data_IF_164258583903
#
_entry.id   IF_164258583903
#
_cell.length_a   1.000
_cell.length_b   1.000
_cell.length_c   1.000
_cell.angle_alpha   90.00
_cell.angle_beta   90.00
_cell.angle_gamma   90.00
#
_symmetry.space_group_name_H-M   'P 1'
#
loop_
_entity.id
_entity.type
_entity.pdbx_description
1 polymer ?
#
# COMPACT_ATOMS: atom_id res chain seq x y z
N UNK A 1 -3.88 -18.07 -13.28
CA UNK A 1 -3.19 -16.75 -14.24
C UNK A 1 -2.22 -15.91 -13.37
N UNK A 2 -1.43 -15.24 -13.93
CA UNK A 2 -0.42 -14.94 -13.21
C UNK A 2 -0.88 -13.63 -12.50
N UNK A 3 -0.64 -12.92 -11.60
CA UNK A 3 -0.54 -11.50 -10.74
C UNK A 3 0.81 -11.28 -11.41
N UNK A 4 0.95 -10.81 -12.29
CA UNK A 4 2.25 -10.05 -12.67
C UNK A 4 2.08 -8.66 -12.03
N UNK A 5 3.58 -8.69 -10.62
CA UNK A 5 3.27 -7.31 -10.18
C UNK A 5 3.57 -6.36 -11.17
N UNK A 6 3.01 -5.69 -11.44
CA UNK A 6 3.09 -4.22 -12.42
C UNK A 6 2.94 -2.93 -11.07
N UNK A 7 4.30 -3.40 -10.34
CA UNK A 7 4.72 -2.01 -9.52
C UNK A 7 5.49 -1.19 -10.44
N UNK A 8 4.61 -0.69 -11.54
CA UNK A 8 5.63 0.46 -12.20
C UNK A 8 4.41 1.69 -12.72
N UNK A 9 4.81 2.65 -11.66
CA UNK A 9 4.73 4.23 -11.78
C UNK A 9 5.10 5.13 -10.71
N UNK A 10 5.98 5.10 -10.42
CA UNK A 10 6.49 5.99 -9.02
C UNK A 10 7.32 7.40 -9.85
N UNK A 11 6.73 8.10 -10.58
CA UNK A 11 7.28 9.30 -11.37
C UNK A 11 6.24 10.09 -11.28
N UNK A 12 6.56 11.25 -10.07
CA UNK A 12 5.05 12.25 -9.97
C UNK A 12 4.73 12.48 -9.02
N UNK A 13 5.08 12.23 -7.73
CA UNK A 13 3.90 12.67 -6.27
C UNK A 13 4.71 13.38 -5.82
N UNK A 14 5.15 14.34 -6.07
CA UNK A 14 5.75 15.02 -5.45
C UNK A 14 5.11 16.46 -4.25
N UNK A 15 3.65 16.42 -4.66
CA UNK A 15 2.79 17.17 -4.32
C UNK A 15 1.60 16.71 -2.90
N UNK A 16 2.37 15.40 -2.84
CA UNK A 16 1.08 14.39 -2.20
C UNK A 16 1.00 13.85 -0.90
N UNK A 17 0.91 14.60 0.27
CA UNK A 17 0.93 13.98 1.39
C UNK A 17 1.85 15.08 2.62
N UNK A 18 0.31 15.50 3.82
CA UNK A 18 0.92 15.87 4.16
C UNK A 18 1.74 15.32 5.40
N UNK A 19 2.17 16.24 6.46
CA UNK A 19 2.88 15.34 7.91
C UNK A 19 2.13 14.62 8.26
N UNK A 20 0.99 14.68 8.53
CA UNK A 20 -0.16 14.06 9.35
C UNK A 20 -0.81 12.76 8.69
N UNK A 21 -0.44 12.20 7.04
CA UNK A 21 -0.47 11.37 6.80
C UNK A 21 0.35 10.41 6.70
N UNK A 22 0.12 9.07 6.90
CA UNK A 22 0.81 8.26 7.18
C UNK A 22 0.25 6.93 8.13
N UNK A 23 1.15 6.17 8.21
CA UNK A 23 1.04 4.90 9.15
C UNK A 23 1.15 5.08 10.36
N UNK A 24 0.56 5.12 11.67
CA UNK A 24 1.54 4.66 12.92
C UNK A 24 1.22 2.47 13.18
N UNK A 25 2.27 2.21 13.45
CA UNK A 25 2.12 0.67 13.26
C UNK A 25 3.05 0.24 14.49
N UNK A 26 3.07 -1.30 14.30
CA UNK A 26 4.11 -1.98 15.13
C UNK A 26 4.19 -3.31 14.39
N UNK A 27 5.53 -4.25 14.41
CA UNK A 27 6.20 -5.23 13.73
C UNK A 27 7.19 -5.47 14.80
N UNK A 28 6.27 -6.61 14.88
CA UNK A 28 7.38 -7.72 16.23
C UNK A 28 7.39 -7.00 17.26
N UNK A 29 6.67 -5.98 17.83
CA UNK A 29 6.44 -5.67 19.09
C UNK A 29 7.44 -4.54 19.17
N UNK A 30 8.17 -3.74 17.95
CA UNK A 30 8.51 -2.38 17.91
C UNK A 30 7.98 -1.36 17.07
N UNK A 31 7.15 -0.45 17.51
CA UNK A 31 6.53 0.74 16.85
C UNK A 31 7.62 1.20 15.41
N UNK A 32 6.45 1.30 14.63
CA UNK A 32 6.57 1.96 13.20
C UNK A 32 5.46 3.02 12.88
N UNK A 33 6.20 3.95 12.46
CA UNK A 33 5.87 5.22 11.98
C UNK A 33 6.56 5.22 10.47
N UNK A 34 5.24 5.40 9.60
CA UNK A 34 5.48 5.80 8.04
C UNK A 34 5.04 7.41 7.67
N UNK A 35 5.40 7.97 7.32
CA UNK A 35 5.20 8.99 6.90
C UNK A 35 4.23 9.37 5.33
N UNK A 36 3.51 10.27 5.09
CA UNK A 36 3.25 10.53 3.39
C UNK A 36 2.77 9.39 3.25
N UNK A 37 1.64 9.03 3.32
CA UNK A 37 0.42 8.24 2.95
C UNK A 37 -0.60 8.99 1.76
N UNK A 38 -0.85 8.48 0.99
CA UNK A 38 -1.08 8.99 -0.73
C UNK A 38 -2.16 8.20 -0.91
N UNK A 39 -3.17 8.16 -1.85
CA UNK A 39 -4.14 7.44 -2.45
C UNK A 39 -4.94 7.85 -4.35
N UNK A 40 -4.41 6.98 -5.07
CA UNK A 40 -4.55 7.48 -6.26
C UNK A 40 -6.18 7.72 -6.55
N UNK A 41 -6.56 8.83 -7.06
CA UNK A 41 -7.94 8.60 -6.98
C UNK A 41 -8.22 7.71 -8.60
N UNK A 42 -9.58 7.11 -8.07
CA UNK A 42 -10.60 5.82 -9.05
C UNK A 42 -10.27 6.53 -10.66
N UNK A 43 -9.56 6.00 -11.04
CA UNK A 43 -9.55 6.24 -12.78
C UNK A 43 -10.70 5.19 -13.18
N UNK A 44 -11.57 5.35 -14.29
CA UNK A 44 -12.60 4.46 -14.61
C UNK A 44 -12.42 3.35 -15.12
N UNK A 45 -10.95 2.68 -15.64
CA UNK A 45 -10.36 2.08 -15.59
C UNK A 45 -9.78 0.63 -14.50
N UNK A 46 -9.79 1.77 -13.16
CA UNK A 46 -9.09 1.39 -11.75
C UNK A 46 -10.66 0.43 -11.27
N UNK A 47 -9.71 -0.92 -10.69
CA UNK A 47 -10.27 -2.10 -10.00
C UNK A 47 -10.07 -2.04 -8.87
N UNK A 48 -9.14 -1.21 -8.09
CA UNK A 48 -8.90 -1.05 -6.52
C UNK A 48 -8.66 0.04 -6.30
N UNK A 49 -8.31 0.23 -4.97
CA UNK A 49 -7.92 1.61 -4.02
C UNK A 49 -6.74 1.09 -3.54
N UNK A 50 -5.66 1.79 -4.28
CA UNK A 50 -4.34 2.02 -3.97
C UNK A 50 -3.99 2.57 -2.94
N UNK A 51 -3.47 2.34 -1.28
CA UNK A 51 -2.82 3.51 -0.55
C UNK A 51 -0.98 2.96 -0.69
N UNK A 52 -0.54 4.46 -1.18
CA UNK A 52 1.34 4.25 -0.63
C UNK A 52 1.47 4.93 0.18
N UNK A 53 2.11 4.42 1.38
CA UNK A 53 2.54 4.90 2.38
C UNK A 53 4.74 4.99 1.98
N UNK A 54 5.35 5.60 2.34
CA UNK A 54 6.86 6.17 1.91
C UNK A 54 6.93 6.75 3.33
N UNK A 55 8.42 5.61 3.97
CA UNK A 55 9.46 6.56 5.03
C UNK A 55 10.39 7.45 4.07
N UNK A 56 10.28 8.79 4.25
CA UNK A 56 11.61 9.35 3.68
C UNK A 56 12.35 10.24 4.62
N UNK A 57 12.38 8.90 5.70
CA UNK A 57 13.68 9.40 6.73
C UNK A 57 14.83 8.49 5.81
N UNK A 58 15.65 9.39 5.05
CA UNK A 58 16.55 8.41 4.19
C UNK A 58 17.89 7.99 5.26
N UNK A 59 17.68 7.70 6.57
CA UNK A 59 18.74 7.19 7.04
C UNK A 59 18.42 5.82 7.15
N UNK A 60 19.16 5.00 6.06
CA UNK A 60 19.05 3.79 5.81
C UNK A 60 20.17 3.39 7.13
N UNK A 61 20.87 3.87 8.83
CA UNK A 61 21.83 3.00 9.21
C UNK A 61 20.82 2.34 10.19
N UNK A 62 20.55 1.65 9.99
CA UNK A 62 19.86 0.56 10.69
C UNK A 62 20.51 -0.83 11.11
N UNK A 63 21.27 -1.47 11.73
CA UNK A 63 22.16 -2.50 11.93
C UNK A 63 21.52 -3.98 11.64
N UNK A 64 21.98 -4.23 10.73
CA UNK A 64 21.17 -6.00 9.88
C UNK A 64 20.72 -6.62 10.75
N UNK A 65 19.29 -7.29 10.15
CA UNK A 65 18.77 -8.40 10.35
C UNK A 65 17.15 -8.58 10.65
N UNK A 66 16.84 -7.61 10.76
CA UNK A 66 14.63 -7.64 10.33
C UNK A 66 14.55 -6.37 9.82
N UNK A 67 14.56 -7.40 8.62
CA UNK A 67 14.05 -6.48 6.92
C UNK A 67 12.87 -5.44 7.07
N UNK A 68 11.75 -5.44 7.64
CA UNK A 68 10.87 -4.83 7.64
C UNK A 68 10.66 -3.51 9.10
N UNK A 69 12.01 -3.73 9.65
CA UNK A 69 12.84 -2.12 10.43
C UNK A 69 13.10 -1.68 9.39
N UNK A 70 13.91 -1.74 8.09
CA UNK A 70 13.98 -1.02 6.86
C UNK A 70 13.54 -0.90 5.87
N UNK A 71 11.99 -0.57 6.41
CA UNK A 71 10.83 -0.76 4.97
C UNK A 71 10.82 0.91 4.78
N UNK A 72 11.07 0.72 3.40
CA UNK A 72 10.70 2.15 2.58
C UNK A 72 9.34 2.89 2.18
N UNK A 73 9.03 1.29 1.90
CA UNK A 73 7.23 1.67 1.50
C UNK A 73 6.63 0.63 2.03
N UNK A 74 5.19 0.73 2.24
CA UNK A 74 3.92 0.45 2.39
C UNK A 74 3.13 0.63 1.50
N UNK A 75 2.44 -0.64 0.55
CA UNK A 75 1.34 -0.66 -0.31
C UNK A 75 0.30 -1.17 0.45
N UNK A 76 -0.91 -0.64 0.01
CA UNK A 76 -1.85 -1.54 0.53
C UNK A 76 -3.34 -1.47 -0.57
N UNK A 77 -3.55 -2.38 -1.28
CA UNK A 77 -4.63 -2.51 -1.92
C UNK A 77 -5.70 -3.11 -1.69
N UNK A 78 -6.70 -2.71 -1.98
CA UNK A 78 -8.12 -3.29 -1.79
C UNK A 78 -8.74 -3.16 -2.41
N UNK A 79 -9.93 -4.32 -2.96
CA UNK A 79 -10.62 -4.55 -3.94
C UNK A 79 -11.76 -5.43 -4.35
N UNK A 80 -12.63 -5.97 -4.47
CA UNK A 80 -13.90 -6.37 -4.52
C UNK A 80 -13.75 -7.26 -5.82
N UNK A 81 -14.03 -8.75 -6.00
CA UNK A 81 -13.79 -9.73 -6.19
C UNK A 81 -15.43 -10.31 -6.46
N UNK A 82 -16.01 -10.29 -8.47
CA UNK A 82 -17.16 -10.48 -8.37
C UNK A 82 -17.45 -11.15 -9.83
N UNK A 83 -18.27 -12.13 -10.19
CA UNK A 83 -18.65 -12.31 -11.43
C UNK A 83 -18.01 -11.66 -12.58
N UNK A 84 -17.73 -10.05 -12.74
CA UNK A 84 -17.68 -9.66 -13.51
C UNK A 84 -15.89 -8.97 -13.69
N UNK A 85 -15.34 -9.52 -12.66
CA UNK A 85 -13.82 -9.19 -12.37
C UNK A 85 -13.83 -8.28 -11.27
N UNK A 86 -12.54 -7.53 -11.13
CA UNK A 86 -12.26 -6.91 -9.79
C UNK A 86 -13.04 -5.73 -9.95
N UNK A 87 -13.67 -4.89 -8.90
CA UNK A 87 -13.65 -3.41 -8.73
C UNK A 87 -13.34 -2.82 -7.40
N UNK A 88 -13.90 -1.42 -6.91
CA UNK A 88 -13.33 -0.39 -6.58
C UNK A 88 -14.64 -0.71 -5.50
N UNK A 89 -13.85 -0.65 -4.23
CA UNK A 89 -14.99 -0.82 -2.90
C UNK A 89 -15.83 0.24 -2.54
N UNK A 90 -16.96 -0.26 -3.07
CA UNK A 90 -18.23 0.97 -2.98
C UNK A 90 -18.77 1.30 -1.60
N UNK A 91 -18.33 0.62 -0.29
CA UNK A 91 -18.16 1.03 1.20
C UNK A 91 -17.06 0.73 1.52
N UNK A 92 -16.76 1.41 2.73
CA UNK A 92 -15.94 0.98 3.93
C UNK A 92 -16.36 -0.36 4.35
N UNK A 93 -14.99 -1.14 4.47
CA UNK A 93 -15.75 -2.39 5.16
C UNK A 93 -14.11 -3.43 5.68
N UNK A 94 -14.40 -4.58 6.23
CA UNK A 94 -13.05 -5.65 5.78
C UNK A 94 -13.11 -6.27 4.76
N UNK A 95 -11.49 -6.25 4.52
CA UNK A 95 -11.10 -6.93 3.17
C UNK A 95 -9.93 -8.17 3.84
N UNK A 96 -10.11 -9.09 3.39
CA UNK A 96 -9.00 -10.37 3.65
C UNK A 96 -8.00 -10.10 3.06
N UNK A 97 -6.78 -10.49 3.84
CA UNK A 97 -5.43 -10.54 2.82
C UNK A 97 -5.31 -11.41 1.94
N UNK A 98 -5.31 -11.57 0.79
CA UNK A 98 -4.96 -12.80 -0.05
C UNK A 98 -3.36 -12.50 -0.36
N UNK A 99 -2.56 -13.43 0.45
CA UNK A 99 -1.13 -13.31 -0.45
C UNK A 99 -1.06 -13.98 -1.73
N UNK A 100 0.26 -13.65 -2.00
CA UNK A 100 0.46 -14.58 -3.78
C UNK A 100 0.23 -15.58 -4.02
N UNK A 101 0.02 -16.85 -2.63
CA UNK A 101 -0.19 -18.30 -2.73
C UNK A 101 -1.83 -18.08 -3.27
N UNK A 102 -2.64 -17.67 -3.73
CA UNK A 102 -3.65 -17.09 -3.76
C UNK A 102 -5.00 -18.39 -3.02
N UNK A 103 -5.99 -17.47 -2.13
CA UNK A 103 -6.99 -17.27 -1.90
C UNK A 103 -7.59 -16.34 -2.23
N UNK A 104 -7.99 -16.26 -3.22
CA UNK A 104 -8.56 -14.81 -3.43
C UNK A 104 -10.29 -15.55 -3.06
N UNK A 105 -10.92 -14.71 -2.14
CA UNK A 105 -12.12 -14.85 -2.04
C UNK A 105 -13.17 -15.03 -2.83
N UNK A 106 -13.87 -15.64 -3.58
CA UNK A 106 -14.01 -15.95 -5.07
C UNK A 106 -15.20 -14.69 -5.18
N UNK A 107 -15.84 -14.54 -4.26
CA UNK A 107 -17.10 -13.25 -4.21
C UNK A 107 -16.77 -12.56 -2.82
N UNK A 108 -15.83 -11.53 -2.56
CA UNK A 108 -15.23 -11.02 -1.47
C UNK A 108 -14.37 -9.93 -1.86
N UNK A 109 -14.63 -9.09 -0.87
CA UNK A 109 -13.62 -8.03 -0.26
C UNK A 109 -12.19 -8.47 0.24
N UNK A 110 -11.43 -8.27 -0.85
CA UNK A 110 -9.84 -9.07 -0.72
C UNK A 110 -9.26 -7.82 -0.69
N UNK A 111 -7.84 -7.72 -0.36
CA UNK A 111 -6.51 -6.89 0.04
C UNK A 111 -5.66 -7.65 -0.79
N UNK A 112 -4.35 -6.92 -0.84
CA UNK A 112 -2.86 -7.03 -1.15
C UNK A 112 -2.34 -6.03 -0.56
N UNK A 113 -1.33 -6.65 0.56
CA UNK A 113 -0.55 -5.63 1.33
C UNK A 113 1.26 -5.88 1.16
N UNK A 114 2.09 -5.09 0.79
CA UNK A 114 3.18 -5.31 -0.04
C UNK A 114 4.18 -4.34 0.58
N UNK A 115 5.01 -4.72 0.93
CA UNK A 115 6.24 -3.85 1.63
C UNK A 115 7.35 -3.78 1.01
N UNK A 116 7.76 -2.71 1.01
CA UNK A 116 9.72 -2.51 0.24
C UNK A 116 10.16 -2.66 1.03
N UNK A 117 11.33 -3.10 1.45
CA UNK A 117 12.34 -3.44 2.16
C UNK A 117 13.98 -2.73 1.74
N UNK A 118 14.27 -2.10 2.65
CA UNK A 118 15.54 -2.06 1.88
C UNK A 118 16.52 -2.55 2.90
N UNK A 119 18.10 -3.19 2.58
CA UNK A 119 19.33 -3.05 3.30
C UNK A 119 19.88 -2.09 4.20
N UNK A 120 20.82 -2.29 5.16
CA UNK A 120 21.19 -1.13 5.62
C UNK A 120 22.46 -0.25 4.93
N UNK A 121 22.93 -0.66 3.39
CA UNK A 121 23.29 0.19 2.53
C UNK A 121 22.27 1.35 1.60
N UNK A 122 20.63 1.06 2.06
CA UNK A 122 19.67 1.75 1.16
C UNK A 122 19.25 0.67 -0.15
N UNK A 123 20.03 -0.49 -0.18
CA UNK A 123 19.78 -0.93 -1.85
C UNK A 123 18.34 -1.66 -1.31
N UNK A 124 17.37 -1.64 -2.85
CA UNK A 124 16.37 -2.40 -2.69
C UNK A 124 16.32 -3.59 -2.34
N UNK A 125 15.73 -4.25 -2.20
CA UNK A 125 15.44 -5.91 -1.93
C UNK A 125 14.07 -6.12 -2.30
N UNK A 126 13.66 -7.61 -2.51
CA UNK A 126 12.83 -7.97 -2.96
C UNK A 126 12.03 -7.84 -2.10
N UNK A 127 10.60 -7.44 -2.71
CA UNK A 127 9.07 -7.09 -1.84
C UNK A 127 8.75 -8.00 -1.04
N UNK A 128 8.68 -7.70 0.04
CA UNK A 128 7.19 -8.83 1.15
C UNK A 128 6.18 -8.77 1.25
N UNK A 129 5.36 -9.29 0.33
CA UNK A 129 3.94 -9.62 0.16
C UNK A 129 3.12 -10.69 1.67
N UNK A 130 2.64 -9.93 2.48
CA UNK A 130 1.64 -10.65 3.51
C UNK A 130 0.86 -11.39 2.94
N UNK A 131 0.87 -13.03 3.86
CA UNK A 131 0.51 -13.86 2.96
C UNK A 131 -1.42 -14.24 3.73
N UNK A 132 -1.62 -13.22 5.17
CA UNK A 132 -2.71 -13.18 5.38
C UNK A 132 -2.65 -12.09 6.07
N UNK A 133 -3.96 -12.12 6.58
CA UNK A 133 -4.50 -10.58 7.85
C UNK A 133 -5.92 -10.29 7.11
N UNK A 134 -6.33 -8.79 7.72
CA UNK A 134 -7.16 -7.90 7.33
C UNK A 134 -7.10 -6.67 7.04
N UNK A 135 -7.21 -6.09 5.96
CA UNK A 135 -7.52 -4.90 6.24
C UNK A 135 -8.58 -4.24 6.66
N UNK A 136 -9.19 -3.34 7.23
CA UNK A 136 -10.04 -2.57 7.50
C UNK A 136 -10.42 -1.44 6.97
N UNK A 137 -11.23 -0.68 6.16
CA UNK A 137 -11.19 0.91 5.74
C UNK A 137 -12.49 1.24 6.23
N UNK A 138 -12.27 2.53 7.27
CA UNK A 138 -13.20 2.94 7.65
C UNK A 138 -13.45 4.36 6.89
N UNK A 139 -13.08 4.55 5.90
CA UNK A 139 -13.26 5.96 4.67
C UNK A 139 -12.54 5.59 3.78
N UNK A 140 -13.59 5.99 2.65
CA UNK A 140 -12.99 5.30 1.14
C UNK A 140 -12.26 6.61 0.40
N UNK A 141 -12.54 8.27 0.97
CA UNK A 141 -12.07 9.02 0.27
C UNK A 141 -11.79 10.49 1.18
N UNK A 142 -11.03 10.97 2.07
CA UNK A 142 -9.57 10.21 1.55
C UNK A 142 -9.81 8.40 2.23
N UNK A 143 -8.70 8.11 1.86
CA UNK A 143 -8.77 6.29 2.43
C UNK A 143 -8.25 6.53 3.78
N UNK A 144 -8.93 5.79 5.01
CA UNK A 144 -8.33 5.54 6.33
C UNK A 144 -9.30 4.17 6.94
N UNK A 145 -8.35 3.69 7.81
CA UNK A 145 -8.30 2.38 8.27
C UNK A 145 -7.20 1.79 8.76
N UNK A 146 -7.39 0.49 9.11
CA UNK A 146 -6.26 -0.41 10.06
C UNK A 146 -5.70 -1.49 8.69
N UNK A 147 -4.42 -1.42 8.94
CA UNK A 147 -4.04 -2.73 8.78
C UNK A 147 -3.84 -3.96 9.80
N UNK A 148 -4.01 -5.15 9.41
CA UNK A 148 -3.02 -6.19 10.18
C UNK A 148 -2.96 -7.31 9.37
N UNK A 149 -1.69 -7.81 9.05
CA UNK A 149 -0.76 -8.30 7.92
C UNK A 149 -0.05 -9.35 8.79
N UNK A 150 -0.03 -10.32 8.73
CA UNK A 150 0.81 -11.44 8.61
C UNK A 150 1.61 -11.65 7.60
N UNK A 151 2.81 -11.85 7.64
CA UNK A 151 4.18 -12.09 6.59
C UNK A 151 4.25 -13.76 6.41
N UNK A 152 4.96 -14.10 5.09
CA UNK A 152 5.52 -15.66 4.85
C UNK A 152 6.26 -15.92 5.88
N UNK A 153 6.76 -14.99 6.77
CA UNK A 153 7.91 -15.41 8.22
C UNK A 153 7.21 -15.78 9.53
N UNK A 154 5.67 -15.01 9.43
CA UNK A 154 5.22 -15.20 10.45
C UNK A 154 4.49 -14.55 11.65
N UNK A 155 5.87 -13.04 11.53
CA UNK A 155 5.40 -12.16 12.17
C UNK A 155 4.71 -11.28 11.88
N UNK A 156 3.88 -10.43 12.49
CA UNK A 156 2.74 -9.61 12.18
C UNK A 156 3.08 -8.41 12.27
N UNK A 157 2.49 -7.36 11.47
CA UNK A 157 2.51 -6.25 11.03
C UNK A 157 0.96 -5.22 11.20
N UNK A 158 0.78 -4.69 12.39
CA UNK A 158 -0.52 -4.12 12.77
C UNK A 158 -0.30 -2.37 12.44
N UNK A 159 -1.34 -1.85 12.43
CA UNK A 159 -1.10 -0.20 12.39
C UNK A 159 -2.90 0.16 11.48
N UNK A 160 -2.71 2.07 12.41
CA UNK A 160 -3.60 2.53 11.43
C UNK A 160 -2.86 3.44 10.34
N UNK A 161 -3.85 3.83 9.23
CA UNK A 161 -3.12 4.31 8.45
C UNK A 161 -4.49 5.33 8.17
N UNK A 162 -3.50 6.55 7.49
CA UNK A 162 -4.63 7.51 6.46
C UNK A 162 -3.84 8.37 5.65
N UNK A 163 -4.49 8.30 4.52
CA UNK A 163 -3.95 8.37 2.88
C UNK A 163 -4.56 9.59 2.46
N UNK A 164 -3.58 10.67 2.10
CA UNK A 164 -4.04 12.22 1.15
C UNK A 164 -4.68 11.33 0.06
N UNK A 165 -5.71 12.19 -0.60
CA UNK A 165 -5.99 11.71 -1.97
C UNK A 165 -5.33 13.07 -2.80
N UNK A 166 -4.68 11.82 -3.50
CA UNK A 166 -3.81 12.71 -4.87
C UNK A 166 -4.83 12.29 -6.00
N UNK A 167 -5.79 13.51 -6.42
CA UNK A 167 -5.44 14.09 -7.72
C UNK A 167 -4.94 14.18 -8.90
N UNK A 168 -4.49 13.66 -9.68
CA UNK A 168 -3.38 14.07 -10.93
C UNK A 168 -3.71 15.17 -10.87
N UNK A 169 -1.88 15.33 -11.22
CA UNK A 169 -1.97 17.33 -11.49
C UNK A 169 -3.27 16.86 -13.06
N UNK A 170 -3.47 18.49 -12.80
CA UNK A 170 -4.11 18.74 -14.41
C UNK A 170 -3.14 18.49 -15.56
N UNK A 171 -3.44 17.67 -16.20
CA UNK A 171 -2.68 17.50 -17.49
C UNK A 171 -1.66 18.58 -18.07
N UNK A 172 -0.71 18.71 -18.68
CA UNK A 172 -0.82 19.73 -19.20
C UNK A 172 -1.60 19.56 -20.36
N UNK A 173 -2.68 21.13 -21.02
CA UNK A 173 -3.53 21.01 -22.00
C UNK A 173 -2.97 20.53 -23.38
N UNK A 174 -3.74 19.95 -23.61
CA UNK A 174 -4.00 19.20 -24.82
C UNK A 174 -3.26 20.02 -25.92
N UNK A 175 -1.60 19.24 -25.93
CA UNK A 175 -0.78 20.08 -26.95
C UNK A 175 0.53 20.42 -26.09
N UNK A 176 0.58 20.09 -25.15
CA UNK A 176 2.43 20.11 -24.69
C UNK A 176 3.36 18.91 -24.54
N UNK A 177 4.19 19.32 -25.56
CA UNK A 177 5.06 18.09 -26.00
C UNK A 177 5.86 18.43 -24.34
N UNK A 178 5.90 17.13 -23.49
CA UNK A 178 7.36 17.27 -22.67
C UNK A 178 8.61 17.23 -23.05
N UNK A 179 9.78 18.32 -22.87
CA UNK A 179 11.50 17.95 -23.11
C UNK A 179 11.85 17.73 -21.96
#
# INVERSE_FOLDING_TARGET
MRIAATILALVGMAACGGDSDGVNGSFAGSAVTLTHAYSQTPSPDQKSILVTILDRTSDCQHPQNDSLKNMSSLSIEVFVHGAGGDSVPAKAGTFQIVGDAGSANPDGNDAVVGFDVTDATCTPQLPVTARSGKVTLENLSPPSGTVDAVLPTGERFSGRFTAAKCDPPPGPPAGGTCF
#
